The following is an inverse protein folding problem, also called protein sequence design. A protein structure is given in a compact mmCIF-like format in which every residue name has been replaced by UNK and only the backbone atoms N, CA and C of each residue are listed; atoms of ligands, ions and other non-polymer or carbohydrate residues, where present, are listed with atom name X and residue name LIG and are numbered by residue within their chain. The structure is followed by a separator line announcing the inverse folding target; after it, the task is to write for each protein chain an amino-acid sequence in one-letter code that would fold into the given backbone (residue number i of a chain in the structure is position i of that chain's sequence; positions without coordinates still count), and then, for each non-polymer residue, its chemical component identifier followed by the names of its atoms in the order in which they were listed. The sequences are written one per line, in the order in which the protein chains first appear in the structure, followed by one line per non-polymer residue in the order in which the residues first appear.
data_IF_926549836253
#
_entry.id   IF_926549836253
#
_cell.length_a   1.000
_cell.length_b   1.000
_cell.length_c   1.000
_cell.angle_alpha   90.00
_cell.angle_beta   90.00
_cell.angle_gamma   90.00
#
_symmetry.space_group_name_H-M   'P 1'
#
loop_
_entity.id
_entity.type
_entity.pdbx_description
1 polymer ?
#
# COMPACT_ATOMS: atom_id res chain seq x y z
N UNK A 1 -17.46 44.42 -8.62
CA UNK A 1 -15.72 44.05 -8.74
C UNK A 1 -15.89 42.53 -9.43
N UNK A 2 -15.04 42.41 -10.10
CA UNK A 2 -14.62 41.24 -10.28
C UNK A 2 -14.07 40.42 -9.44
N UNK A 3 -13.85 38.93 -8.69
CA UNK A 3 -13.40 38.47 -7.94
C UNK A 3 -11.90 38.19 -8.14
N UNK A 4 -10.89 38.19 -7.32
CA UNK A 4 -9.50 38.01 -7.67
C UNK A 4 -8.79 36.77 -7.93
N UNK A 5 -9.89 35.57 -7.81
CA UNK A 5 -10.09 34.41 -7.78
C UNK A 5 -9.75 34.04 -9.45
N UNK A 6 -10.79 34.79 -10.31
CA UNK A 6 -10.83 34.52 -11.18
C UNK A 6 -9.68 35.19 -12.37
N UNK A 7 -8.42 35.77 -12.02
CA UNK A 7 -7.48 36.16 -13.09
C UNK A 7 -6.27 35.23 -13.02
N UNK A 8 -5.89 35.58 -14.20
CA UNK A 8 -4.83 34.22 -14.14
C UNK A 8 -3.23 34.93 -13.41
N UNK A 9 -2.16 33.77 -13.38
CA UNK A 9 -1.02 34.43 -12.36
C UNK A 9 -0.52 35.47 -12.88
N UNK A 10 -0.36 35.12 -14.15
CA UNK A 10 0.40 36.07 -14.93
C UNK A 10 -0.33 37.47 -15.00
N UNK A 11 -1.62 37.94 -15.07
CA UNK A 11 -2.63 38.86 -14.79
C UNK A 11 -2.58 39.55 -13.40
N UNK A 12 -2.23 38.81 -12.37
CA UNK A 12 -2.09 38.87 -10.70
C UNK A 12 -0.55 39.73 -10.75
N UNK A 13 0.30 39.36 -11.28
CA UNK A 13 1.59 39.79 -11.12
C UNK A 13 1.79 41.06 -11.95
N UNK A 14 0.84 40.97 -13.24
CA UNK A 14 0.81 41.94 -14.06
C UNK A 14 0.18 43.38 -13.09
N UNK A 15 -0.90 42.74 -12.36
CA UNK A 15 -1.75 43.93 -11.64
C UNK A 15 -0.80 44.47 -9.91
N UNK A 16 -0.32 43.48 -9.84
CA UNK A 16 0.81 43.88 -8.97
C UNK A 16 1.62 44.58 -9.09
N UNK A 17 2.69 44.96 -9.85
CA UNK A 17 3.32 45.44 -11.05
C UNK A 17 2.48 47.31 -11.38
N UNK A 18 1.62 47.39 -11.45
CA UNK A 18 0.94 48.36 -11.39
C UNK A 18 0.13 48.95 -10.43
N UNK A 19 0.13 48.42 -9.05
CA UNK A 19 -0.37 48.89 -8.17
C UNK A 19 0.80 49.47 -6.77
N UNK A 20 0.37 50.98 -6.69
CA UNK A 20 1.31 51.50 -5.89
C UNK A 20 1.21 50.80 -4.21
N UNK A 21 2.33 50.33 -3.54
CA UNK A 21 2.02 49.92 -2.46
C UNK A 21 1.66 51.14 -1.32
N UNK A 22 2.45 52.31 -1.58
CA UNK A 22 1.93 53.38 -0.82
C UNK A 22 0.50 53.96 -1.07
N UNK A 23 0.29 53.83 -1.59
CA UNK A 23 -1.08 54.45 -2.59
C UNK A 23 -2.26 53.78 -1.88
N UNK A 24 -2.16 52.39 -2.20
CA UNK A 24 -3.38 51.23 -1.99
C UNK A 24 -2.92 49.84 -1.35
N UNK A 25 -2.49 49.93 0.12
CA UNK A 25 -1.55 49.03 0.74
C UNK A 25 -2.94 47.89 0.61
N UNK A 26 -4.11 47.85 1.32
CA UNK A 26 -5.11 46.83 1.36
C UNK A 26 -5.10 45.85 -0.20
N UNK A 27 -5.19 46.76 -1.24
CA UNK A 27 -4.98 46.37 -2.57
C UNK A 27 -3.92 45.50 -2.61
N UNK A 28 -2.91 46.18 -2.47
CA UNK A 28 -1.63 45.29 -2.95
C UNK A 28 -1.31 44.10 -1.90
N UNK A 29 -1.70 43.94 -0.91
CA UNK A 29 -1.83 42.51 0.07
C UNK A 29 -2.75 41.96 -0.14
N UNK A 30 -3.84 42.19 -0.78
CA UNK A 30 -4.66 41.19 -1.45
C UNK A 30 -4.23 40.21 -2.81
N UNK A 31 -3.76 41.35 -3.16
CA UNK A 31 -2.94 40.68 -4.78
C UNK A 31 -1.84 39.16 -4.01
N UNK A 32 -0.87 40.07 -3.55
CA UNK A 32 -0.08 39.00 -2.45
C UNK A 32 -0.39 37.92 -2.25
N UNK A 33 -1.60 38.16 -1.25
CA UNK A 33 -2.28 36.82 -1.08
C UNK A 33 -2.64 35.83 -1.97
N UNK A 34 -3.68 36.54 -2.81
CA UNK A 34 -3.49 35.36 -4.30
C UNK A 34 -2.51 35.11 -4.91
N UNK A 35 -1.49 35.70 -5.29
CA UNK A 35 -0.62 35.46 -5.71
C UNK A 35 0.26 34.22 -5.33
N UNK A 36 0.30 34.22 -3.88
CA UNK A 36 0.36 33.02 -2.83
C UNK A 36 0.16 31.71 -2.99
N UNK A 37 -1.41 31.99 -3.09
CA UNK A 37 -2.08 31.09 -3.21
C UNK A 37 -2.16 30.15 -4.69
N UNK A 38 -2.10 30.85 -5.97
CA UNK A 38 -2.20 30.41 -7.10
C UNK A 38 -0.57 29.54 -6.75
N UNK A 39 0.44 30.56 -6.64
CA UNK A 39 1.73 29.67 -7.02
C UNK A 39 2.14 28.21 -5.86
N UNK A 40 1.22 28.37 -4.39
CA UNK A 40 1.33 27.10 -3.94
C UNK A 40 0.03 26.23 -4.49
N UNK A 41 -0.89 26.75 -5.24
CA UNK A 41 -1.53 25.55 -5.61
C UNK A 41 -0.95 24.91 -7.17
N UNK A 42 -0.22 25.36 -7.84
CA UNK A 42 0.30 25.33 -8.82
C UNK A 42 1.48 24.40 -8.35
N UNK A 43 2.38 24.67 -7.59
CA UNK A 43 3.43 23.52 -6.83
C UNK A 43 2.59 22.48 -6.54
N UNK A 44 1.19 22.41 -5.40
CA UNK A 44 1.18 20.95 -5.21
C UNK A 44 -0.03 20.57 -6.68
N UNK A 45 -0.08 20.86 -7.44
CA UNK A 45 -0.76 20.47 -8.66
C UNK A 45 0.73 19.34 -9.12
N UNK A 46 1.70 20.82 -9.80
CA UNK A 46 2.80 19.69 -10.09
C UNK A 46 3.49 18.59 -8.93
N UNK A 47 3.76 18.84 -7.80
CA UNK A 47 3.97 17.51 -6.91
C UNK A 47 3.43 16.40 -7.34
N UNK A 48 1.83 16.98 -7.45
CA UNK A 48 0.84 15.53 -7.43
C UNK A 48 0.94 14.45 -9.17
N UNK A 49 1.45 15.58 -10.24
CA UNK A 49 1.24 15.38 -11.52
C UNK A 49 2.87 14.47 -11.50
N UNK A 50 3.72 15.00 -10.87
CA UNK A 50 5.32 14.21 -11.08
C UNK A 50 4.65 12.97 -10.06
N UNK A 51 3.95 13.20 -8.83
CA UNK A 51 3.80 12.16 -8.04
C UNK A 51 2.80 10.77 -8.52
N UNK A 52 2.19 11.06 -9.74
CA UNK A 52 1.54 10.16 -11.00
C UNK A 52 2.22 9.42 -11.58
N UNK A 53 2.87 10.33 -12.58
CA UNK A 53 4.02 9.91 -13.73
C UNK A 53 4.99 8.80 -12.74
N UNK A 54 5.71 9.53 -11.74
CA UNK A 54 6.50 8.29 -10.97
C UNK A 54 6.00 6.75 -10.61
N UNK A 55 4.39 7.07 -10.31
CA UNK A 55 3.49 5.89 -9.92
C UNK A 55 3.44 4.97 -10.76
N UNK A 56 3.09 5.87 -12.82
CA UNK A 56 3.56 4.98 -13.62
C UNK A 56 4.53 4.36 -14.16
N UNK A 57 5.69 4.53 -13.82
CA UNK A 57 7.27 4.15 -13.44
C UNK A 57 7.70 2.51 -13.88
N UNK A 58 7.80 2.33 -14.67
CA UNK A 58 8.40 0.64 -14.61
C UNK A 58 9.48 0.24 -13.83
N UNK A 59 9.38 -0.31 -12.60
CA UNK A 59 10.69 -0.31 -12.16
C UNK A 59 11.38 -1.82 -13.11
N UNK A 60 12.92 -1.93 -13.20
CA UNK A 60 13.49 -2.93 -13.57
C UNK A 60 13.57 -3.88 -12.38
N UNK A 61 12.55 -5.02 -12.65
CA UNK A 61 12.78 -5.96 -11.49
C UNK A 61 12.64 -7.33 -12.22
N UNK A 62 13.62 -7.90 -11.60
CA UNK A 62 13.76 -9.47 -12.16
C UNK A 62 11.98 -9.88 -12.46
N UNK A 63 12.15 -10.39 -13.80
CA UNK A 63 11.03 -11.04 -14.36
C UNK A 63 10.20 -12.24 -13.99
N UNK A 64 11.37 -13.14 -13.59
CA UNK A 64 10.87 -15.00 -12.47
C UNK A 64 10.89 -14.20 -11.36
N UNK A 65 11.18 -14.26 -10.81
CA UNK A 65 10.80 -13.35 -9.97
C UNK A 65 9.03 -12.70 -9.36
N UNK A 66 8.70 -11.28 -9.69
CA UNK A 66 7.89 -11.59 -10.21
C UNK A 66 6.77 -12.62 -10.61
N UNK A 67 7.11 -13.50 -11.96
CA UNK A 67 5.93 -14.66 -12.09
C UNK A 67 5.86 -15.61 -11.32
N UNK A 68 7.35 -16.01 -9.86
CA UNK A 68 6.92 -16.74 -9.28
C UNK A 68 6.15 -16.04 -7.76
N UNK A 69 6.20 -14.70 -7.29
CA UNK A 69 5.32 -14.14 -6.02
C UNK A 69 3.63 -13.84 -6.83
N UNK A 70 3.61 -14.05 -8.07
CA UNK A 70 2.01 -13.82 -8.48
C UNK A 70 1.89 -15.09 -8.51
N UNK A 71 2.07 -16.16 -8.81
CA UNK A 71 1.85 -17.49 -9.17
C UNK A 71 1.03 -17.89 -7.46
N UNK A 72 2.20 -17.80 -6.97
CA UNK A 72 2.15 -17.84 -5.46
C UNK A 72 1.07 -17.37 -4.78
N UNK A 73 0.73 -16.12 -4.99
CA UNK A 73 -0.07 -15.31 -4.41
C UNK A 73 -1.05 -15.74 -5.36
N UNK A 74 -1.39 -15.97 -6.24
CA UNK A 74 -2.68 -16.38 -7.19
C UNK A 74 -3.15 -17.87 -6.22
N UNK A 75 -2.17 -18.33 -6.39
CA UNK A 75 -2.92 -19.83 -6.33
C UNK A 75 -2.84 -20.01 -4.71
N UNK A 76 -1.91 -19.00 -3.82
CA UNK A 76 -2.48 -19.04 -2.21
C UNK A 76 -3.52 -18.33 -2.06
N UNK A 77 -4.44 -17.78 -2.57
CA UNK A 77 -5.57 -16.57 -2.49
C UNK A 77 -6.62 -17.50 -3.09
N UNK A 78 -6.67 -17.89 -4.22
CA UNK A 78 -7.41 -19.21 -4.22
C UNK A 78 -7.83 -20.11 -3.91
N UNK A 79 -6.65 -20.60 -3.45
CA UNK A 79 -6.76 -21.68 -1.82
C UNK A 79 -7.88 -21.17 -0.59
N UNK A 80 -7.09 -19.95 -0.57
CA UNK A 80 -7.72 -19.20 0.62
C UNK A 80 -9.39 -19.23 0.14
N UNK A 81 -9.51 -18.60 -0.43
CA UNK A 81 -11.43 -18.28 -1.31
C UNK A 81 -12.24 -20.00 -0.97
N UNK A 82 -11.30 -20.75 -1.43
CA UNK A 82 -12.19 -21.61 -1.62
C UNK A 82 -12.06 -23.04 -0.13
N UNK A 83 -11.15 -22.56 0.78
CA UNK A 83 -11.21 -22.63 2.14
C UNK A 83 -12.54 -22.00 2.96
N UNK A 84 -12.82 -20.40 2.03
CA UNK A 84 -13.76 -19.71 2.68
C UNK A 84 -15.22 -20.73 2.45
N UNK A 85 -15.09 -21.31 1.37
CA UNK A 85 -16.65 -21.65 0.19
C UNK A 85 -16.91 -23.21 1.23
N UNK A 86 -15.73 -23.18 1.59
CA UNK A 86 -15.77 -24.66 2.09
C UNK A 86 -16.48 -24.53 3.72
N UNK A 87 -16.15 -23.88 4.69
CA UNK A 87 -16.27 -22.96 5.97
C UNK A 87 -18.12 -22.32 5.87
N UNK A 88 -18.00 -21.84 4.59
CA UNK A 88 -19.29 -21.34 4.43
C UNK A 88 -20.91 -22.62 4.20
N UNK A 89 -19.86 -23.46 4.17
CA UNK A 89 -20.76 -25.34 3.94
C UNK A 89 -21.28 -25.37 5.26
N UNK A 90 -20.61 -25.21 6.61
CA UNK A 90 -20.97 -25.83 7.33
C UNK A 90 -21.60 -24.86 8.37
N UNK A 91 -22.80 -25.15 9.42
CA UNK A 91 -23.11 -24.25 10.71
C UNK A 91 -21.82 -23.17 11.25
N UNK A 92 -21.96 -21.62 11.05
CA UNK A 92 -21.08 -21.03 11.76
C UNK A 92 -22.01 -19.72 12.11
N UNK A 93 -21.52 -19.15 13.25
CA UNK A 93 -21.43 -18.26 14.16
C UNK A 93 -21.50 -16.72 13.24
N UNK A 94 -22.65 -15.56 13.49
CA UNK A 94 -22.57 -14.90 12.75
C UNK A 94 -21.34 -13.84 12.55
N UNK A 95 -20.84 -13.87 13.64
CA UNK A 95 -18.90 -13.15 13.56
C UNK A 95 -18.41 -13.74 12.54
N UNK A 96 -18.27 -15.35 12.22
CA UNK A 96 -17.73 -15.92 11.54
C UNK A 96 -17.89 -15.63 9.98
N UNK A 97 -19.03 -15.28 9.67
CA UNK A 97 -19.66 -14.99 8.41
C UNK A 97 -18.81 -13.75 8.23
N UNK A 98 -19.13 -12.56 9.00
CA UNK A 98 -18.60 -11.69 8.89
C UNK A 98 -16.71 -11.37 8.59
N UNK A 99 -16.32 -12.14 9.24
CA UNK A 99 -14.64 -12.40 9.28
C UNK A 99 -14.45 -12.94 7.88
N UNK A 100 -15.10 -14.37 7.28
CA UNK A 100 -15.25 -14.42 5.63
C UNK A 100 -15.53 -13.86 5.15
N UNK A 101 -16.47 -12.97 5.19
CA UNK A 101 -16.73 -11.56 4.24
C UNK A 101 -15.66 -10.70 4.13
N UNK A 102 -14.68 -10.91 5.14
CA UNK A 102 -13.53 -8.98 5.29
C UNK A 102 -12.33 -10.15 4.43
N UNK A 103 -12.07 -11.33 5.00
CA UNK A 103 -10.96 -12.65 4.47
C UNK A 103 -11.23 -12.44 2.27
N UNK A 104 -12.70 -12.70 2.21
CA UNK A 104 -12.85 -13.07 0.84
C UNK A 104 -12.11 -11.68 -0.14
N UNK A 105 -12.98 -10.73 0.55
CA UNK A 105 -12.60 -9.43 0.02
C UNK A 105 -10.77 -9.24 -0.02
N UNK A 106 -9.92 -9.64 1.26
CA UNK A 106 -8.44 -9.68 0.86
C UNK A 106 -8.06 -10.80 0.07
N UNK A 107 -8.53 -12.06 0.17
CA UNK A 107 -8.00 -12.62 -1.13
C UNK A 107 -8.22 -12.13 -2.47
N UNK A 108 -9.71 -11.56 -2.90
CA UNK A 108 -9.65 -10.86 -4.29
C UNK A 108 -8.93 -10.14 -4.32
N UNK A 109 -8.32 -9.10 -3.50
CA UNK A 109 -7.49 -7.61 -3.43
C UNK A 109 -6.18 -8.90 -3.58
N UNK A 110 -5.82 -9.52 -2.98
CA UNK A 110 -4.16 -10.25 -3.49
C UNK A 110 -4.15 -10.82 -4.67
N UNK A 111 -5.57 -11.07 -5.26
CA UNK A 111 -5.28 -11.60 -7.15
C UNK A 111 -4.87 -10.58 -7.56
N UNK A 112 -5.94 -9.57 -7.70
CA UNK A 112 -6.01 -7.92 -8.10
C UNK A 112 -4.72 -7.50 -7.95
N UNK A 113 -4.32 -7.07 -7.37
CA UNK A 113 -2.56 -6.88 -6.19
C UNK A 113 -1.50 -8.05 -7.19
N UNK A 114 -1.52 -9.01 -7.12
CA UNK A 114 -0.58 -10.06 -7.92
C UNK A 114 -0.99 -10.13 -9.55
N UNK A 115 -2.42 -10.00 -10.34
CA UNK A 115 -2.13 -9.85 -12.06
C UNK A 115 -1.83 -8.44 -11.97
N UNK A 116 -1.44 -7.13 -11.65
CA UNK A 116 -1.71 -5.99 -11.45
C UNK A 116 0.06 -6.11 -11.26
N UNK A 117 0.83 -7.04 -10.71
CA UNK A 117 2.23 -6.62 -10.84
C UNK A 117 2.72 -7.61 -12.35
N UNK A 118 2.65 -8.03 -12.75
CA UNK A 118 2.45 -8.77 -13.85
C UNK A 118 2.49 -8.09 -14.84
N UNK A 119 1.06 -6.93 -15.10
CA UNK A 119 0.69 -6.63 -16.60
C UNK A 119 1.83 -5.38 -15.91
N UNK A 120 1.98 -4.77 -15.14
CA UNK A 120 2.76 -3.09 -15.38
C UNK A 120 3.73 -2.81 -14.62
N UNK A 121 4.09 -3.81 -13.52
CA UNK A 121 5.45 -3.52 -12.55
C UNK A 121 5.93 -2.10 -11.91
N UNK A 122 4.50 -1.50 -12.39
CA UNK A 122 4.64 -0.26 -11.85
C UNK A 122 5.15 0.04 -10.23
N UNK A 123 5.72 0.99 -10.44
CA UNK A 123 5.86 1.51 -8.83
C UNK A 123 4.63 1.49 -7.98
N UNK A 124 3.57 1.95 -8.33
CA UNK A 124 2.69 1.49 -7.97
C UNK A 124 2.16 0.02 -7.19
N UNK A 125 2.41 -0.56 -8.46
CA UNK A 125 2.17 -1.97 -8.15
C UNK A 125 3.30 -3.01 -7.34
N UNK A 126 3.98 -2.85 -7.55
CA UNK A 126 5.21 -2.81 -6.40
C UNK A 126 4.72 -2.54 -5.08
N UNK A 127 4.47 -1.49 -4.93
CA UNK A 127 3.91 -0.58 -3.45
C UNK A 127 2.48 -1.67 -3.10
N UNK A 128 1.64 -1.93 -3.55
CA UNK A 128 0.51 -2.49 -3.70
C UNK A 128 0.73 -3.98 -3.08
N UNK A 129 1.50 -4.77 -3.66
CA UNK A 129 2.44 -5.93 -3.66
C UNK A 129 3.03 -6.12 -2.41
N UNK A 130 4.34 -5.04 -2.20
CA UNK A 130 4.63 -4.91 -0.54
C UNK A 130 3.46 -5.11 0.53
N UNK A 131 2.77 -3.83 0.12
CA UNK A 131 1.96 -3.87 1.59
C UNK A 131 0.87 -5.21 1.57
N UNK A 132 0.65 -6.08 0.85
CA UNK A 132 -0.46 -6.96 0.63
C UNK A 132 0.51 -8.34 1.35
N UNK A 133 2.19 -8.43 1.16
CA UNK A 133 3.06 -9.21 1.74
C UNK A 133 3.72 -8.73 3.06
N UNK A 134 3.19 -7.33 3.27
CA UNK A 134 3.70 -7.38 4.85
C UNK A 134 2.54 -6.82 6.16
N UNK A 135 1.13 -7.14 5.42
CA UNK A 135 -0.04 -7.37 6.27
C UNK A 135 0.17 -9.03 6.88
N UNK A 136 1.25 -9.93 5.90
CA UNK A 136 1.07 -11.01 6.27
C UNK A 136 2.51 -11.72 7.19
N UNK A 137 3.24 -11.01 7.57
CA UNK A 137 4.47 -11.00 7.96
C UNK A 137 3.92 -11.82 9.65
N UNK A 138 3.50 -11.07 10.35
CA UNK A 138 2.74 -10.48 11.52
C UNK A 138 1.85 -11.73 12.05
N UNK A 139 1.83 -13.01 12.74
CA UNK A 139 1.24 -14.16 13.16
C UNK A 139 0.89 -13.88 15.03
N UNK A 140 0.04 -13.72 15.28
CA UNK A 140 -0.25 -13.51 16.69
C UNK A 140 -1.35 -14.36 17.25
N UNK A 141 -1.53 -14.74 18.29
CA UNK A 141 -2.55 -15.49 19.22
C UNK A 141 -2.34 -14.78 20.44
N UNK A 142 -3.53 -15.03 21.37
CA UNK A 142 -4.19 -14.60 22.38
C UNK A 142 -5.12 -15.21 22.82
N UNK A 143 -5.78 -15.10 24.23
CA UNK A 143 -7.41 -15.74 24.83
C UNK A 143 -7.98 -14.31 24.25
N UNK A 144 -7.50 -13.22 24.11
CA UNK A 144 -8.22 -12.24 23.84
C UNK A 144 -8.56 -12.05 22.28
N UNK A 145 -7.27 -11.99 21.29
CA UNK A 145 -7.58 -11.86 20.01
C UNK A 145 -6.47 -12.91 19.45
N UNK A 146 -7.11 -13.45 18.58
CA UNK A 146 -5.89 -14.00 17.08
C UNK A 146 -6.05 -13.43 15.63
N UNK A 147 -4.75 -13.21 15.13
CA UNK A 147 -4.73 -12.55 13.54
C UNK A 147 -3.73 -13.91 13.01
N UNK A 148 -4.31 -14.10 12.37
CA UNK A 148 -3.38 -15.13 11.09
C UNK A 148 -3.61 -14.84 9.87
N UNK A 149 -2.76 -14.69 8.56
CA UNK A 149 -3.18 -14.51 7.40
C UNK A 149 -2.08 -14.69 6.45
N UNK A 150 -2.02 -15.60 5.89
CA UNK A 150 -0.81 -16.37 5.09
C UNK A 150 -1.28 -16.77 3.20
N UNK A 151 -0.70 -16.89 2.42
CA UNK A 151 -0.91 -17.03 1.08
C UNK A 151 0.24 -17.68 0.16
N UNK A 152 0.36 -18.26 -0.37
CA UNK A 152 0.89 -19.31 -1.22
C UNK A 152 2.28 -19.85 -0.39
N UNK A 153 2.57 -19.61 -0.17
CA UNK A 153 3.89 -19.94 0.86
C UNK A 153 4.30 -19.30 1.94
N UNK A 154 4.09 -20.03 3.18
CA UNK A 154 4.75 -19.73 4.18
C UNK A 154 5.96 -20.81 4.87
N UNK A 155 6.59 -20.36 5.51
CA UNK A 155 7.97 -20.22 6.43
C UNK A 155 7.56 -19.84 7.75
N UNK A 156 6.58 -20.31 8.59
CA UNK A 156 6.36 -19.74 9.76
C UNK A 156 7.58 -20.28 10.99
N UNK A 157 7.20 -18.87 11.81
CA UNK A 157 8.51 -19.59 13.07
C UNK A 157 7.61 -18.63 14.06
N UNK A 158 7.42 -19.55 15.20
CA UNK A 158 6.45 -18.92 16.41
C UNK A 158 6.66 -19.24 17.77
N UNK A 159 6.56 -19.02 18.65
CA UNK A 159 6.69 -19.05 20.22
C UNK A 159 5.35 -19.43 20.89
N UNK A 160 5.15 -20.06 21.30
CA UNK A 160 4.24 -20.65 22.28
C UNK A 160 4.67 -20.49 23.75
N UNK A 161 3.67 -20.67 24.65
CA UNK A 161 4.19 -19.95 26.12
C UNK A 161 4.60 -21.51 26.58
N UNK A 162 3.57 -22.28 26.02
CA UNK A 162 3.50 -23.78 26.40
C UNK A 162 4.69 -24.57 26.43
N UNK A 163 4.91 -24.46 24.56
CA UNK A 163 5.78 -25.46 23.79
C UNK A 163 7.47 -24.90 23.50
N UNK A 164 7.85 -23.60 23.59
CA UNK A 164 8.97 -22.59 23.21
C UNK A 164 9.02 -22.38 21.89
N UNK A 165 9.73 -22.73 20.97
CA UNK A 165 9.84 -22.13 19.38
C UNK A 165 9.38 -23.33 18.96
N UNK A 166 8.64 -23.06 17.85
CA UNK A 166 7.94 -24.06 16.74
C UNK A 166 8.47 -23.56 15.46
N UNK A 167 7.98 -24.08 14.68
CA UNK A 167 8.66 -24.12 13.04
C UNK A 167 7.33 -24.53 12.17
N UNK A 168 7.11 -23.95 11.07
CA UNK A 168 5.86 -24.96 10.10
C UNK A 168 6.62 -24.50 8.69
N UNK A 169 6.67 -25.33 7.65
CA UNK A 169 6.39 -24.98 6.09
C UNK A 169 5.10 -25.49 5.82
N UNK A 170 4.49 -24.44 5.27
CA UNK A 170 3.04 -24.94 4.38
C UNK A 170 3.23 -24.09 3.09
N UNK A 171 2.06 -24.69 2.21
CA UNK A 171 2.14 -24.23 0.83
C UNK A 171 0.00 -23.78 0.40
N UNK A 172 -0.10 -22.99 0.16
CA UNK A 172 -1.75 -22.50 0.65
C UNK A 172 -1.91 -21.66 1.34
N UNK A 173 -3.20 -21.75 2.18
CA UNK A 173 -3.48 -20.45 2.82
C UNK A 173 -4.12 -20.61 3.87
N UNK A 174 -4.01 -19.75 5.04
CA UNK A 174 -4.51 -20.14 6.30
C UNK A 174 -4.63 -18.20 6.74
N UNK A 175 -5.89 -18.40 6.96
CA UNK A 175 -6.41 -17.25 7.60
C UNK A 175 -7.16 -17.51 8.81
N UNK A 176 -6.71 -16.69 10.06
CA UNK A 176 -7.60 -16.88 10.90
C UNK A 176 -8.09 -15.12 12.08
N UNK A 177 -8.99 -14.87 12.11
CA UNK A 177 -9.57 -14.11 13.13
C UNK A 177 -10.38 -14.35 14.23
N UNK A 178 -9.93 -14.76 15.33
CA UNK A 178 -10.67 -14.81 16.86
C UNK A 178 -10.60 -13.43 17.75
N UNK A 179 -11.79 -13.29 18.40
CA UNK A 179 -11.52 -12.88 19.75
C UNK A 179 -12.53 -13.60 21.49
N UNK A 180 -11.69 -13.33 21.98
CA UNK A 180 -12.23 -13.92 23.06
C UNK A 180 -12.14 -15.64 23.07
N UNK A 181 -11.45 -16.11 22.76
CA UNK A 181 -11.16 -17.55 22.80
C UNK A 181 -10.48 -17.97 23.90
N UNK A 182 -10.63 -18.21 25.15
CA UNK A 182 -10.39 -18.07 26.76
C UNK A 182 -9.12 -19.25 26.48
N UNK A 183 -9.06 -20.48 25.47
CA UNK A 183 -8.01 -21.62 25.44
C UNK A 183 -7.66 -21.56 24.03
N UNK A 184 -7.12 -20.44 23.67
CA UNK A 184 -6.12 -19.89 22.96
C UNK A 184 -5.21 -19.76 23.18
N UNK A 185 -3.56 -20.37 23.09
CA UNK A 185 -2.51 -20.05 23.80
C UNK A 185 -1.75 -18.60 23.15
N UNK A 186 -1.07 -18.07 24.67
CA UNK A 186 -0.36 -16.85 23.79
C UNK A 186 0.65 -17.12 22.54
N UNK A 187 0.72 -16.87 21.31
CA UNK A 187 1.77 -17.30 20.60
C UNK A 187 1.65 -15.69 19.47
N UNK A 188 3.69 -15.75 19.34
CA UNK A 188 3.71 -14.37 18.44
C UNK A 188 4.67 -15.23 17.53
N UNK A 189 4.11 -14.93 16.23
CA UNK A 189 5.07 -15.74 15.17
C UNK A 189 5.78 -14.59 13.95
N UNK A 190 6.32 -15.18 12.76
CA UNK A 190 6.50 -14.36 11.61
C UNK A 190 6.81 -15.43 10.43
N UNK A 191 5.96 -15.20 9.63
CA UNK A 191 6.05 -15.55 8.38
C UNK A 191 7.43 -14.88 7.14
N UNK A 192 8.33 -15.50 7.86
CA UNK A 192 9.64 -15.41 6.73
C UNK A 192 9.55 -15.37 5.48
N UNK A 193 8.56 -16.02 4.22
CA UNK A 193 8.47 -15.84 2.98
C UNK A 193 7.96 -13.81 2.59
N UNK A 194 6.83 -14.07 3.43
CA UNK A 194 6.74 -13.21 3.46
C UNK A 194 7.39 -11.45 3.97
N UNK A 195 8.04 -11.76 4.77
CA UNK A 195 9.17 -10.88 5.33
C UNK A 195 10.25 -10.85 3.95
N UNK A 196 10.77 -11.96 3.45
CA UNK A 196 11.44 -11.69 2.75
C UNK A 196 11.03 -10.87 1.01
N UNK A 197 10.05 -11.12 0.73
CA UNK A 197 9.02 -10.83 -0.74
C UNK A 197 8.84 -9.31 -0.15
N UNK A 198 8.54 -9.12 0.98
CA UNK A 198 8.37 -7.38 1.34
C UNK A 198 9.70 -6.92 1.41
N UNK A 199 10.89 -7.37 2.03
CA UNK A 199 12.34 -6.72 1.84
C UNK A 199 12.55 -6.64 0.61
N UNK A 200 12.70 -7.50 -0.39
CA UNK A 200 12.87 -7.31 -1.53
C UNK A 200 12.20 -6.36 -2.68
N UNK A 201 10.70 -6.16 -2.15
CA UNK A 201 10.21 -5.43 -3.14
C UNK A 201 10.65 -3.99 -2.79
N UNK A 202 10.78 -4.35 -1.20
CA UNK A 202 11.34 -2.41 -0.52
C UNK A 202 12.15 -2.48 -1.45
N UNK A 203 13.40 -3.11 -1.24
CA UNK A 203 14.68 -2.52 -1.98
C UNK A 203 14.93 -2.15 -3.27
N UNK A 204 13.86 -2.65 -3.90
CA UNK A 204 13.85 -2.48 -5.45
C UNK A 204 12.92 -1.17 -5.58
N UNK A 205 12.23 -1.09 -5.21
CA UNK A 205 11.76 1.04 -4.50
C UNK A 205 12.53 1.13 -4.57
N UNK A 206 13.35 0.97 -3.65
CA UNK A 206 13.96 2.34 -2.83
C UNK A 206 15.26 2.38 -4.03
N UNK A 207 15.75 1.26 -4.85
CA UNK A 207 16.88 1.91 -5.94
C UNK A 207 16.38 2.38 -6.64
N UNK A 208 15.07 2.07 -7.26
CA UNK A 208 14.66 2.65 -8.22
C UNK A 208 14.57 4.16 -7.85
N UNK A 209 13.93 4.54 -6.88
CA UNK A 209 13.71 6.25 -6.28
C UNK A 209 14.95 7.00 -6.35
N UNK A 210 16.20 6.17 -5.53
CA UNK A 210 17.72 6.98 -5.60
C UNK A 210 17.72 7.54 -7.16
N UNK A 211 17.76 6.23 -8.49
CA UNK A 211 18.22 6.40 -9.34
C UNK A 211 17.75 7.61 -10.19
N UNK A 212 16.00 7.80 -9.76
CA UNK A 212 15.74 8.83 -10.60
C UNK A 212 15.86 10.24 -9.77
N UNK A 213 16.10 10.41 -8.44
CA UNK A 213 16.89 11.17 -7.86
C UNK A 213 18.35 11.95 -8.59
N UNK A 214 18.64 11.19 -9.39
CA UNK A 214 20.09 11.91 -9.64
C UNK A 214 20.03 11.50 -10.90
N UNK A 215 19.14 11.38 -11.66
CA UNK A 215 19.01 12.09 -13.49
C UNK A 215 19.50 13.61 -12.78
N UNK A 216 19.92 13.90 -13.46
CA UNK A 216 20.12 15.66 -14.11
C UNK A 216 19.12 16.22 -14.31
N UNK A 217 18.57 17.20 -13.76
CA UNK A 217 17.28 18.26 -14.35
C UNK A 217 17.60 19.23 -15.26
N UNK A 218 19.17 19.06 -15.88
CA UNK A 218 19.16 20.13 -16.66
C UNK A 218 20.11 19.91 -18.18
N UNK A 219 18.94 18.96 -18.46
CA UNK A 219 18.70 18.30 -20.42
C UNK A 219 17.93 19.09 -20.85
N UNK A 220 17.31 20.37 -20.96
CA UNK A 220 16.13 21.21 -21.72
C UNK A 220 17.32 22.69 -22.40
#
# INVERSE_FOLDING_TARGET
MKNLTDYSLAQLIRMRQRTDENTYPQRYDALCRAISRHQQAQSCLQARVFSNAQRSDIVPINLWFVRFIAIVSIGGCFIGLTTIINHLMQPQDIFSYLIFAIFFVVFIVGIAVAVRLIESRSVAALTDNRNFWAIQIVFFSSPIMAYQLTNGLLINFWITHTDGLQHGLMIGSAFSLNFLNTNQPWALGINLVALAITGYLQVSLSRFTRHQRNIPQHAE
#
